data_IF_476991945508
#
_entry.id   IF_476991945508
#
_cell.length_a   1.000
_cell.length_b   1.000
_cell.length_c   1.000
_cell.angle_alpha   90.00
_cell.angle_beta   90.00
_cell.angle_gamma   90.00
#
_symmetry.space_group_name_H-M   'P 1'
#
loop_
_entity.id
_entity.type
_entity.pdbx_description
1 polymer ?
#
# COMPACT_ATOMS: atom_id res chain seq x y z
N UNK A 1 -33.65 -4.38 3.58
CA UNK A 1 -32.77 -2.82 3.65
C UNK A 1 -31.59 -2.78 3.40
N UNK A 2 -30.97 -1.91 2.87
CA UNK A 2 -29.80 -2.42 2.13
C UNK A 2 -28.51 -1.11 2.93
N UNK A 3 -27.62 -1.66 2.45
CA UNK A 3 -26.22 -0.86 2.87
C UNK A 3 -26.38 0.09 1.68
N UNK A 4 -26.26 1.99 2.76
CA UNK A 4 -25.87 3.14 1.90
C UNK A 4 -24.13 3.80 1.27
N UNK A 5 -24.02 3.80 0.20
CA UNK A 5 -22.97 4.43 -0.24
C UNK A 5 -22.81 5.55 1.00
N UNK A 6 -21.64 5.77 1.54
CA UNK A 6 -20.91 7.13 2.25
C UNK A 6 -19.50 8.03 1.72
N UNK A 7 -18.73 7.11 1.15
CA UNK A 7 -17.58 7.40 0.13
C UNK A 7 -17.26 6.54 -0.83
N UNK A 8 -16.74 6.53 -1.73
CA UNK A 8 -16.34 5.86 -3.31
C UNK A 8 -15.26 6.45 -3.63
N UNK A 9 -14.06 5.94 -4.53
CA UNK A 9 -13.33 6.41 -6.01
C UNK A 9 -13.30 5.41 -6.56
N UNK A 10 -13.93 5.77 -7.84
CA UNK A 10 -14.11 4.84 -8.98
C UNK A 10 -12.58 5.30 -9.85
N UNK A 11 -11.70 6.21 -9.59
CA UNK A 11 -10.48 6.12 -10.30
C UNK A 11 -10.68 6.91 -11.46
N UNK A 12 -12.09 7.83 -12.14
CA UNK A 12 -12.49 8.11 -12.97
C UNK A 12 -11.10 9.14 -14.03
N UNK A 13 -10.85 9.93 -13.27
CA UNK A 13 -9.91 10.48 -13.52
C UNK A 13 -8.51 10.27 -13.76
N UNK A 14 -7.96 9.88 -15.10
CA UNK A 14 -6.44 10.21 -15.26
C UNK A 14 -5.53 10.92 -14.94
N UNK A 15 -3.90 10.42 -13.88
CA UNK A 15 -3.07 11.25 -13.43
C UNK A 15 -3.02 11.01 -11.74
N UNK A 16 -2.87 12.11 -11.25
CA UNK A 16 -2.47 11.65 -9.67
C UNK A 16 -3.60 11.15 -8.90
N UNK A 17 -3.61 10.02 -8.14
CA UNK A 17 -4.89 10.06 -7.11
C UNK A 17 -5.37 11.27 -6.34
N UNK A 18 -6.83 10.97 -6.55
CA UNK A 18 -7.43 12.49 -5.83
C UNK A 18 -6.81 12.94 -4.56
N UNK A 19 -6.70 13.63 -4.02
CA UNK A 19 -6.20 14.01 -3.00
C UNK A 19 -6.92 13.69 -1.45
N UNK A 20 -7.65 12.63 -1.81
CA UNK A 20 -8.26 11.64 -0.63
C UNK A 20 -7.22 11.34 -0.36
N UNK A 21 -6.27 10.82 -0.84
CA UNK A 21 -5.63 9.67 -0.71
C UNK A 21 -3.96 10.65 -0.21
N UNK A 22 -3.19 9.47 0.90
CA UNK A 22 -2.65 10.04 1.47
C UNK A 22 -1.01 9.32 1.33
N UNK A 23 -0.29 9.40 0.58
CA UNK A 23 0.89 8.62 0.65
C UNK A 23 2.06 8.54 1.66
N UNK A 24 2.51 7.03 1.77
CA UNK A 24 3.50 7.25 2.37
C UNK A 24 4.57 6.92 1.75
N UNK A 25 5.60 7.11 2.57
CA UNK A 25 7.18 7.85 1.64
C UNK A 25 8.36 7.04 2.33
N UNK A 26 8.96 5.99 2.02
CA UNK A 26 10.65 5.62 2.96
C UNK A 26 9.93 4.18 3.47
N UNK A 27 10.93 3.76 4.04
CA UNK A 27 10.43 2.38 4.93
C UNK A 27 10.00 2.38 5.98
N UNK A 28 8.71 1.76 5.41
CA UNK A 28 7.72 2.49 6.83
C UNK A 28 6.84 1.04 6.80
N UNK A 29 6.40 -0.01 6.00
CA UNK A 29 6.12 -1.46 6.50
C UNK A 29 6.67 -2.35 7.10
N UNK A 30 6.31 -3.33 7.96
CA UNK A 30 6.92 -4.59 8.07
C UNK A 30 8.33 -4.95 7.82
N UNK A 31 9.44 -4.21 8.16
CA UNK A 31 11.06 -4.23 7.00
C UNK A 31 11.23 -4.99 5.89
N UNK A 32 10.34 -4.24 5.30
CA UNK A 32 10.17 -4.48 3.94
C UNK A 32 11.01 -4.03 3.26
N UNK A 33 11.46 -4.23 2.03
CA UNK A 33 12.75 -4.15 1.12
C UNK A 33 12.37 -3.19 0.22
N UNK A 34 10.79 -2.46 -0.20
CA UNK A 34 10.66 -1.60 -0.93
C UNK A 34 10.53 -0.16 -0.10
N UNK A 35 10.71 1.03 -1.39
CA UNK A 35 10.64 2.28 -0.90
C UNK A 35 9.70 2.53 -1.00
N UNK A 36 8.59 2.82 0.06
CA UNK A 36 7.10 4.02 -0.83
C UNK A 36 7.33 4.95 -1.37
N UNK A 37 7.02 5.13 -2.59
CA UNK A 37 7.17 6.69 -2.85
C UNK A 37 5.75 6.77 -3.44
N UNK A 38 4.99 8.19 -3.78
CA UNK A 38 4.41 9.00 -4.74
C UNK A 38 4.38 8.29 -6.47
N UNK A 39 5.86 8.48 -6.55
CA UNK A 39 5.53 8.35 -8.28
C UNK A 39 5.31 6.95 -8.66
N UNK A 40 4.90 5.87 -7.58
CA UNK A 40 4.82 4.55 -8.50
C UNK A 40 2.97 4.34 -8.62
N UNK A 41 2.40 5.14 -8.03
CA UNK A 41 1.13 5.25 -8.33
C UNK A 41 0.77 5.80 -9.38
N UNK A 42 -0.30 6.01 -10.21
CA UNK A 42 -1.43 6.62 -11.41
C UNK A 42 -2.47 6.73 -11.64
N UNK A 43 -3.38 6.92 -11.73
CA UNK A 43 -4.77 6.51 -12.12
C UNK A 43 -4.71 6.25 -13.12
N UNK A 44 -5.53 5.57 -14.03
CA UNK A 44 -5.02 5.48 -15.66
C UNK A 44 -6.15 4.47 -16.20
N UNK A 45 -7.18 5.02 -16.84
CA UNK A 45 -8.48 3.73 -17.60
C UNK A 45 -9.22 3.66 -16.36
N UNK A 46 -9.78 4.16 -15.70
CA UNK A 46 -10.52 4.29 -14.65
C UNK A 46 -10.21 3.08 -13.86
N UNK A 47 -9.05 3.02 -13.42
CA UNK A 47 -8.43 2.10 -12.35
C UNK A 47 -7.24 2.79 -11.53
N UNK A 48 -6.75 2.60 -10.12
CA UNK A 48 -5.47 2.99 -9.78
C UNK A 48 -4.72 1.86 -9.66
N UNK A 49 -3.92 1.90 -10.47
CA UNK A 49 -2.50 1.72 -10.83
C UNK A 49 -1.10 1.87 -9.76
N UNK A 50 -0.89 0.60 -9.14
CA UNK A 50 0.11 0.97 -8.23
C UNK A 50 1.63 0.15 -8.97
N UNK A 51 2.88 -0.02 -8.90
CA UNK A 51 3.94 -0.29 -9.55
C UNK A 51 4.75 -0.41 -8.82
N UNK A 52 5.08 -1.83 -8.21
CA UNK A 52 6.42 -2.11 -7.75
C UNK A 52 7.48 -2.04 -9.06
N UNK A 53 8.66 -1.43 -8.54
CA UNK A 53 9.48 -1.23 -9.68
C UNK A 53 11.05 -1.69 -9.24
N UNK A 54 11.97 -2.44 -10.06
CA UNK A 54 12.97 -2.92 -9.48
C UNK A 54 14.51 -1.51 -9.75
N UNK A 55 14.21 -0.37 -8.95
CA UNK A 55 15.26 0.77 -9.20
C UNK A 55 16.06 1.10 -7.71
N UNK A 56 16.82 1.73 -7.73
CA UNK A 56 17.89 1.86 -6.75
C UNK A 56 17.39 3.55 -5.81
N UNK A 57 17.18 3.74 -5.11
CA UNK A 57 16.45 4.89 -4.70
C UNK A 57 17.21 4.71 -2.87
N UNK A 58 18.32 6.16 -2.42
CA UNK A 58 19.14 6.18 -1.72
C UNK A 58 18.46 6.46 -0.81
N UNK A 59 18.48 6.08 0.65
CA UNK A 59 17.56 6.15 1.73
C UNK A 59 17.99 7.70 2.51
N UNK A 60 17.57 8.67 2.49
CA UNK A 60 18.01 10.15 2.92
C UNK A 60 18.25 9.89 4.52
N UNK A 61 17.43 9.22 5.29
CA UNK A 61 17.39 8.90 6.82
C UNK A 61 18.76 7.81 7.35
N UNK A 62 19.56 7.07 6.04
CA UNK A 62 20.22 6.41 6.01
C UNK A 62 21.83 6.74 7.68
N UNK A 63 21.91 5.99 8.40
CA UNK A 63 22.95 6.38 9.74
C UNK A 63 23.50 5.26 9.97
N UNK A 64 25.08 5.48 9.70
CA UNK A 64 26.10 4.71 9.70
C UNK A 64 26.06 3.25 11.08
N UNK A 65 25.88 2.25 11.02
CA UNK A 65 25.73 1.74 12.59
C UNK A 65 24.50 1.68 13.08
N UNK A 66 24.03 2.11 12.27
CA UNK A 66 21.68 2.05 12.79
C UNK A 66 21.71 0.40 13.05
N UNK A 67 21.14 0.09 14.15
CA UNK A 67 20.55 -1.31 14.34
C UNK A 67 18.90 -1.00 13.74
N UNK A 68 18.51 -0.09 13.35
CA UNK A 68 17.31 0.10 12.98
C UNK A 68 17.07 -0.18 11.29
N UNK A 69 15.67 -0.84 11.22
CA UNK A 69 15.73 -1.14 9.78
C UNK A 69 15.81 -0.23 8.75
N UNK A 70 15.07 0.86 9.22
CA UNK A 70 14.32 1.79 8.30
C UNK A 70 16.30 2.97 8.34
N UNK A 71 17.08 2.60 9.30
CA UNK A 71 18.00 3.98 8.99
C UNK A 71 18.95 2.97 8.55
N UNK A 72 19.15 1.51 9.09
CA UNK A 72 20.76 0.77 8.46
C UNK A 72 20.73 0.35 7.20
N UNK A 73 20.17 0.75 6.51
CA UNK A 73 19.92 0.72 4.69
C UNK A 73 20.28 1.90 4.24
N UNK A 74 21.38 1.93 3.25
CA UNK A 74 21.69 3.08 2.74
C UNK A 74 21.23 3.65 1.44
N UNK A 75 20.37 2.07 1.06
CA UNK A 75 19.71 2.71 -0.38
C UNK A 75 18.24 1.45 -0.50
N UNK A 76 17.40 1.63 -1.10
CA UNK A 76 16.36 0.57 -1.33
C UNK A 76 16.63 -0.05 -2.46
N UNK A 77 16.73 -1.07 -3.22
CA UNK A 77 16.39 -1.55 -4.84
C UNK A 77 15.36 -1.91 -5.06
N UNK A 78 13.86 -1.47 -4.84
CA UNK A 78 12.79 -1.74 -5.05
C UNK A 78 12.09 -0.45 -4.73
N UNK A 79 11.10 -0.32 -5.23
CA UNK A 79 10.11 1.36 -5.06
C UNK A 79 8.67 0.84 -5.55
N UNK A 80 7.70 1.23 -4.60
CA UNK A 80 6.35 1.06 -4.58
C UNK A 80 5.56 2.18 -3.90
N UNK A 81 4.28 2.10 -3.95
CA UNK A 81 3.37 2.98 -3.37
C UNK A 81 2.53 2.64 -2.50
N UNK A 82 2.20 3.30 -1.15
CA UNK A 82 1.30 2.85 -0.52
C UNK A 82 0.28 4.19 -0.20
N UNK A 83 -0.81 4.00 -0.53
CA UNK A 83 -2.41 4.76 -0.57
C UNK A 83 -2.89 4.66 1.10
N UNK A 84 -3.27 6.03 1.53
CA UNK A 84 -3.85 5.65 3.12
C UNK A 84 -5.28 6.92 2.85
N UNK A 85 -6.32 6.57 3.47
CA UNK A 85 -7.24 7.81 3.53
C UNK A 85 -7.35 8.39 5.10
N UNK A 86 -5.82 8.37 5.66
CA UNK A 86 -5.98 8.29 6.92
C UNK A 86 -6.00 10.16 7.27
N UNK A 87 -5.32 11.31 6.23
CA UNK A 87 -6.01 12.27 6.47
C UNK A 87 -7.13 12.83 6.18
N UNK A 88 -7.96 11.74 5.38
CA UNK A 88 -9.40 12.28 4.63
C UNK A 88 -10.72 11.62 4.66
N UNK A 89 -10.79 10.83 5.12
CA UNK A 89 -11.74 9.41 5.45
C UNK A 89 -11.47 8.43 6.21
N UNK A 90 -12.49 8.83 7.34
CA UNK A 90 -12.17 7.59 8.67
C UNK A 90 -13.73 6.72 8.56
N UNK A 91 -14.15 5.62 8.57
CA UNK A 91 -14.71 5.28 8.70
C UNK A 91 -15.00 4.47 9.91
N UNK A 92 -15.91 3.80 10.59
CA UNK A 92 -15.80 3.01 11.61
C UNK A 92 -17.43 1.81 11.81
N UNK A 93 -16.96 0.53 11.52
CA UNK A 93 -18.43 -0.18 11.23
C UNK A 93 -18.77 0.32 9.94
N UNK A 94 -19.08 -1.22 9.40
CA UNK A 94 -19.31 -0.97 7.79
C UNK A 94 -19.19 -1.94 6.54
N UNK A 95 -19.42 -1.66 5.25
CA UNK A 95 -18.47 -2.80 4.94
C UNK A 95 -17.81 -2.14 3.73
N UNK A 96 -16.69 -2.50 3.54
CA UNK A 96 -15.66 -1.99 2.22
C UNK A 96 -15.62 -2.60 1.48
N UNK A 97 -15.47 -2.88 -0.19
CA UNK A 97 -15.82 -3.21 -1.18
C UNK A 97 -13.97 -2.53 -2.14
N UNK A 98 -13.82 -3.85 -2.54
CA UNK A 98 -12.67 -3.16 -3.10
C UNK A 98 -12.66 -4.23 -4.25
N UNK A 99 -12.64 -3.48 -5.67
CA UNK A 99 -12.36 -4.27 -6.83
C UNK A 99 -10.86 -4.44 -7.49
N UNK A 100 -10.36 -5.51 -6.91
CA UNK A 100 -8.54 -4.86 -7.85
C UNK A 100 -8.18 -6.64 -8.70
N UNK A 101 -6.87 -6.11 -9.06
CA UNK A 101 -6.51 -7.35 -10.02
C UNK A 101 -5.49 -7.18 -10.09
N UNK A 102 -4.57 -8.71 -9.61
CA UNK A 102 -3.39 -9.01 -9.35
C UNK A 102 -2.45 -9.03 -10.63
N UNK A 103 -1.46 -8.53 -10.76
CA UNK A 103 -0.51 -8.87 -11.77
C UNK A 103 0.31 -10.25 -12.05
N UNK A 104 0.20 -11.25 -12.82
CA UNK A 104 0.49 -12.20 -12.62
C UNK A 104 2.18 -12.19 -12.91
N UNK A 105 3.13 -11.78 -11.64
CA UNK A 105 4.54 -11.84 -12.38
C UNK A 105 4.82 -11.63 -10.53
N UNK A 106 5.60 -13.00 -10.19
CA UNK A 106 6.31 -13.14 -9.24
C UNK A 106 6.43 -12.46 -8.22
N UNK A 107 5.37 -12.87 -7.15
CA UNK A 107 5.41 -12.68 -5.47
C UNK A 107 5.23 -11.06 -5.53
N UNK A 108 4.25 -10.82 -5.86
CA UNK A 108 3.62 -9.00 -6.06
C UNK A 108 2.21 -9.54 -4.85
N UNK A 109 2.03 -9.02 -3.92
CA UNK A 109 0.97 -8.80 -2.63
C UNK A 109 -0.08 -7.51 -2.86
N UNK A 110 -0.49 -7.76 -3.12
CA UNK A 110 -1.83 -6.20 -2.95
C UNK A 110 -2.14 -6.61 -1.34
N UNK A 111 -2.09 -5.83 -0.35
CA UNK A 111 -2.83 -5.83 0.74
C UNK A 111 -3.74 -4.47 0.91
N UNK A 112 -4.90 -4.80 0.86
CA UNK A 112 -5.95 -4.28 1.63
C UNK A 112 -6.22 -4.10 2.76
N UNK A 113 -5.38 -3.14 4.06
CA UNK A 113 -5.50 -3.29 5.01
C UNK A 113 -6.25 -2.09 5.74
N UNK A 114 -7.52 -2.80 6.58
CA UNK A 114 -8.27 -2.33 7.34
C UNK A 114 -7.70 -1.81 8.93
N UNK A 115 -6.67 -0.44 8.68
CA UNK A 115 -6.43 -0.72 9.91
C UNK A 115 -7.11 0.36 11.21
N UNK A 116 -8.04 -0.32 11.34
CA UNK A 116 -9.34 -0.17 12.41
C UNK A 116 -10.11 1.07 12.36
N UNK A 117 -9.71 2.52 11.50
CA UNK A 117 -9.87 3.45 11.27
C UNK A 117 -9.72 4.01 9.82
N UNK A 118 -9.09 3.18 9.01
CA UNK A 118 -8.49 3.94 7.75
C UNK A 118 -8.09 2.89 6.83
N UNK A 119 -8.52 3.06 5.36
CA UNK A 119 -7.91 2.29 4.58
C UNK A 119 -6.98 2.84 4.16
N UNK A 120 -6.20 1.60 4.03
CA UNK A 120 -4.75 1.43 3.44
C UNK A 120 -5.00 0.30 2.22
N UNK A 121 -3.91 0.91 0.75
CA UNK A 121 -3.65 -0.20 0.13
C UNK A 121 -1.76 0.04 -0.44
N UNK A 122 -1.69 -0.90 -0.28
CA UNK A 122 -0.30 -1.40 -0.71
C UNK A 122 -0.05 -2.58 -1.73
N UNK A 123 1.12 -2.09 -2.51
CA UNK A 123 1.60 -3.50 -3.32
C UNK A 123 3.02 -3.42 -2.35
N UNK A 124 3.42 -4.92 -1.75
CA UNK A 124 4.23 -5.15 -1.40
C UNK A 124 4.77 -6.37 -1.99
N UNK A 125 6.28 -6.48 -1.78
CA UNK A 125 7.18 -7.48 -2.07
C UNK A 125 7.46 -8.71 -1.14
N UNK A 126 7.27 -9.49 -1.59
CA UNK A 126 7.72 -10.73 0.32
C UNK A 126 8.63 -11.62 -1.11
N UNK A 127 9.62 -11.81 0.01
CA UNK A 127 10.37 -13.08 0.06
C UNK A 127 10.35 -13.93 1.08
N UNK A 128 8.96 -14.46 1.04
CA UNK A 128 8.88 -15.54 1.60
C UNK A 128 8.33 -17.10 1.24
N UNK A 129 8.42 -18.53 1.87
CA UNK A 129 7.97 -19.47 1.12
C UNK A 129 6.26 -19.76 1.31
N UNK A 130 5.73 -19.52 2.45
CA UNK A 130 4.53 -19.53 2.67
C UNK A 130 3.69 -17.71 2.19
N UNK A 131 2.67 -18.12 2.26
CA UNK A 131 1.48 -16.98 1.25
C UNK A 131 0.91 -16.24 2.41
N UNK A 132 -0.04 -15.01 1.65
CA UNK A 132 -0.62 -14.60 2.50
C UNK A 132 -1.79 -14.25 2.77
N UNK A 133 -2.49 -14.93 4.04
CA UNK A 133 -3.93 -14.62 4.22
C UNK A 133 -4.15 -13.32 4.49
N UNK A 134 -5.53 -12.86 3.84
CA UNK A 134 -6.43 -11.89 4.45
C UNK A 134 -7.43 -11.87 4.84
N UNK A 135 -7.75 -11.82 6.22
CA UNK A 135 -9.21 -11.61 6.65
C UNK A 135 -9.63 -10.85 7.23
N UNK A 136 -11.07 -10.28 7.24
CA UNK A 136 -11.73 -9.51 8.37
C UNK A 136 -12.48 -10.28 8.61
N UNK A 137 -12.65 -9.84 10.14
CA UNK A 137 -13.51 -10.21 11.23
C UNK A 137 -13.72 -11.95 12.31
N UNK A 138 -12.96 -11.69 13.06
CA UNK A 138 -12.87 -13.01 13.78
C UNK A 138 -11.99 -14.41 13.82
N UNK A 139 -10.89 -14.43 14.46
CA UNK A 139 -9.90 -15.60 14.07
C UNK A 139 -9.01 -15.42 13.43
N UNK A 140 -7.55 -15.31 13.26
CA UNK A 140 -6.37 -15.60 12.33
C UNK A 140 -6.33 -17.47 12.89
N UNK A 141 -5.69 -18.35 11.73
CA UNK A 141 -4.81 -18.95 11.84
C UNK A 141 -3.65 -19.42 10.72
N UNK A 142 -2.66 -19.75 10.75
CA UNK A 142 -1.14 -19.72 10.07
C UNK A 142 -1.26 -20.04 8.22
#
# INVERSE_FOLDING_TARGET
EGYQEIWSDEFNIDGSPATTWSFENGFVRNEELQWYQKDNANVKDGCLVIEGRKETVTNPNYISGSTDWKTSRPVAQYTSSSLTTVDSFNFMYGRLEVRAKNTYGYRLLACNLDIGKFMGMALVWRNRPNGILLKDNNHYFS
#
